data_IF_992949771300
#
_entry.id   IF_992949771300
#
_cell.length_a   1.000
_cell.length_b   1.000
_cell.length_c   1.000
_cell.angle_alpha   90.00
_cell.angle_beta   90.00
_cell.angle_gamma   90.00
#
_symmetry.space_group_name_H-M   'P 1'
#
loop_
_entity.id
_entity.type
_entity.pdbx_description
1 polymer ?
#
# COMPACT_ATOMS: atom_id res chain seq x y z
N UNK A 1 23.19 -15.44 12.84
CA UNK A 1 21.94 -14.71 11.99
C UNK A 1 22.77 -13.72 11.22
N UNK A 2 22.99 -13.81 10.13
CA UNK A 2 23.29 -12.42 9.07
C UNK A 2 22.16 -11.90 9.24
N UNK A 3 23.13 -10.49 10.33
CA UNK A 3 22.30 -9.30 10.39
C UNK A 3 22.00 -8.66 8.24
N UNK A 4 20.48 -8.93 8.11
CA UNK A 4 20.61 -8.51 6.54
C UNK A 4 20.38 -6.57 7.30
N UNK A 5 21.10 -6.18 6.79
CA UNK A 5 20.93 -4.59 6.33
C UNK A 5 20.60 -3.83 4.87
N UNK A 6 18.89 -3.80 5.24
CA UNK A 6 18.08 -3.04 4.35
C UNK A 6 18.86 -2.26 3.76
N UNK A 7 19.34 -1.49 2.71
CA UNK A 7 19.71 -0.42 1.81
C UNK A 7 18.48 0.30 1.81
N UNK A 8 18.71 1.40 1.59
CA UNK A 8 18.09 2.66 0.65
C UNK A 8 17.57 2.28 -0.51
N UNK A 9 16.77 2.54 -0.84
CA UNK A 9 16.54 2.88 -2.62
C UNK A 9 17.22 3.35 -3.56
N UNK A 10 17.86 4.72 -3.11
CA UNK A 10 18.63 5.53 -3.68
C UNK A 10 20.09 3.99 -3.92
N UNK A 11 20.50 3.63 -3.01
CA UNK A 11 21.92 2.85 -3.09
C UNK A 11 21.33 1.75 -3.70
N UNK A 12 20.54 1.29 -3.62
CA UNK A 12 19.89 0.12 -4.24
C UNK A 12 20.36 0.04 -5.96
N UNK A 13 19.19 1.37 -6.06
CA UNK A 13 19.90 1.39 -7.40
C UNK A 13 20.73 2.14 -8.05
N UNK A 14 22.10 2.79 -7.40
CA UNK A 14 23.24 2.92 -7.89
C UNK A 14 23.53 1.25 -8.32
N UNK A 15 23.53 0.41 -7.11
CA UNK A 15 24.41 -0.73 -7.34
C UNK A 15 23.97 -1.52 -8.22
N UNK A 16 22.61 -1.09 -8.54
CA UNK A 16 22.01 -2.22 -9.97
C UNK A 16 22.63 -1.48 -11.30
N UNK A 17 22.58 -0.15 -11.36
CA UNK A 17 23.28 0.25 -12.51
C UNK A 17 24.62 0.21 -12.51
N UNK A 18 25.91 0.50 -11.23
CA UNK A 18 27.13 -0.09 -11.68
C UNK A 18 26.91 -1.57 -12.20
N UNK A 19 25.87 -2.33 -11.88
CA UNK A 19 26.06 -3.86 -12.16
C UNK A 19 25.23 -3.49 -13.54
N UNK A 20 25.18 -3.12 -14.17
CA UNK A 20 25.02 -2.97 -15.79
C UNK A 20 23.52 -2.85 -15.85
N UNK A 21 22.34 -3.01 -15.23
CA UNK A 21 21.11 -2.55 -15.50
C UNK A 21 20.91 -1.67 -15.53
N UNK A 22 20.27 -0.38 -16.48
CA UNK A 22 19.88 0.48 -17.71
C UNK A 22 18.33 0.42 -17.45
N UNK A 23 17.52 -0.83 -17.41
CA UNK A 23 16.08 -0.45 -16.86
C UNK A 23 15.78 -1.01 -15.46
N UNK A 24 15.07 -0.44 -14.72
CA UNK A 24 15.31 -0.93 -13.38
C UNK A 24 13.45 -0.51 -13.21
N UNK A 25 12.51 -1.13 -12.66
CA UNK A 25 10.95 -1.10 -12.10
C UNK A 25 11.36 -1.52 -10.67
N UNK A 26 11.55 -0.30 -9.86
CA UNK A 26 10.97 0.02 -8.14
C UNK A 26 9.41 -0.45 -8.23
N UNK A 27 9.20 -1.64 -7.12
CA UNK A 27 8.40 -2.12 -6.63
C UNK A 27 7.91 -1.26 -5.32
N UNK A 28 6.95 -0.59 -5.02
CA UNK A 28 6.90 -0.30 -3.92
C UNK A 28 6.01 -0.75 -2.54
N UNK A 29 6.18 -1.56 -1.62
CA UNK A 29 5.68 -1.80 -0.73
C UNK A 29 4.70 -1.13 0.17
N UNK A 30 4.78 -0.39 -0.67
CA UNK A 30 3.50 0.73 0.14
C UNK A 30 2.35 0.45 0.39
N UNK A 31 1.22 0.53 0.85
CA UNK A 31 -0.20 0.39 0.80
C UNK A 31 -0.99 1.38 0.24
N UNK A 32 -0.88 2.69 0.46
CA UNK A 32 -1.51 3.78 0.11
C UNK A 32 -0.97 5.32 -0.26
N UNK A 33 -0.91 5.80 -1.07
CA UNK A 33 -0.35 6.80 -1.61
C UNK A 33 -0.47 7.93 -0.38
N UNK A 34 1.12 8.06 0.25
CA UNK A 34 1.53 8.62 1.39
C UNK A 34 2.90 9.38 1.49
N UNK A 35 3.31 9.91 1.95
CA UNK A 35 4.57 10.59 1.86
C UNK A 35 5.39 9.71 1.78
N UNK A 36 5.77 8.82 2.23
CA UNK A 36 7.39 7.95 1.84
C UNK A 36 6.91 7.45 0.73
N UNK A 37 6.03 6.92 -0.07
CA UNK A 37 5.33 6.57 -1.24
C UNK A 37 6.15 7.97 -2.38
N UNK A 38 5.63 8.74 -1.43
CA UNK A 38 6.22 10.10 -3.13
C UNK A 38 7.30 10.74 -2.76
N UNK A 39 7.87 10.50 -1.67
CA UNK A 39 9.56 10.58 -1.60
C UNK A 39 10.38 9.34 -2.17
N UNK A 40 9.50 8.48 -2.45
CA UNK A 40 10.40 7.51 -3.40
C UNK A 40 10.38 7.46 -4.88
N UNK A 41 9.04 8.17 -4.89
CA UNK A 41 8.59 8.81 -6.28
C UNK A 41 9.59 9.94 -6.75
N UNK A 42 9.91 10.80 -6.26
CA UNK A 42 10.82 12.17 -6.08
C UNK A 42 12.37 11.15 -6.41
N UNK A 43 12.53 10.32 -5.46
CA UNK A 43 14.06 9.76 -5.81
C UNK A 43 13.98 9.15 -6.46
N UNK A 44 13.08 8.39 -7.34
CA UNK A 44 13.40 7.86 -8.83
C UNK A 44 13.22 8.79 -9.49
N UNK A 45 12.31 9.97 -9.54
CA UNK A 45 12.42 10.67 -10.87
C UNK A 45 13.84 11.68 -10.70
N UNK A 46 14.07 12.02 -9.73
CA UNK A 46 15.85 12.79 -9.60
C UNK A 46 16.71 11.91 -10.08
N UNK A 47 16.72 10.00 -10.27
CA UNK A 47 17.70 9.56 -10.65
C UNK A 47 17.69 9.26 -12.39
N UNK A 48 16.56 9.32 -12.46
CA UNK A 48 15.79 9.46 -13.78
C UNK A 48 16.36 10.73 -14.89
N UNK A 49 16.16 11.70 -14.19
CA UNK A 49 16.53 13.04 -14.74
C UNK A 49 17.76 13.24 -14.85
N UNK A 50 19.08 12.30 -14.60
CA UNK A 50 19.99 12.38 -14.26
C UNK A 50 20.92 12.26 -16.33
N UNK A 51 20.90 13.86 -16.48
CA UNK A 51 21.69 14.32 -17.64
C UNK A 51 22.84 14.03 -18.21
N UNK A 52 23.54 13.77 -18.92
CA UNK A 52 25.19 13.35 -19.51
C UNK A 52 25.13 14.21 -20.91
N UNK A 53 26.57 14.87 -20.91
CA UNK A 53 26.97 15.70 -22.15
C UNK A 53 26.59 14.13 -23.73
N UNK A 54 26.81 13.12 -23.58
CA UNK A 54 26.56 12.17 -24.52
C UNK A 54 25.41 11.41 -23.92
N UNK A 55 24.68 11.62 -24.27
CA UNK A 55 23.23 10.85 -24.48
C UNK A 55 23.26 9.41 -24.26
N UNK A 56 24.42 8.91 -24.93
CA UNK A 56 24.81 7.07 -24.45
C UNK A 56 25.44 7.16 -23.59
N UNK A 57 25.77 7.76 -22.93
CA UNK A 57 26.03 7.70 -20.90
C UNK A 57 24.99 7.77 -20.19
N UNK A 58 23.67 8.30 -20.72
CA UNK A 58 22.67 8.16 -19.33
C UNK A 58 23.03 6.63 -18.79
N UNK A 59 22.90 6.73 -17.43
CA UNK A 59 22.85 6.06 -16.20
C UNK A 59 21.39 4.97 -16.41
N UNK A 60 20.62 5.60 -16.90
CA UNK A 60 19.21 4.57 -17.11
C UNK A 60 18.91 4.80 -18.65
N UNK A 61 17.95 4.03 -18.88
CA UNK A 61 17.34 3.81 -20.22
C UNK A 61 15.70 3.77 -19.88
N UNK A 62 15.66 3.41 -18.93
CA UNK A 62 14.32 3.39 -17.96
C UNK A 62 14.26 2.76 -16.49
N UNK A 63 14.10 4.05 -15.66
CA UNK A 63 13.51 3.98 -14.24
C UNK A 63 12.58 4.37 -13.76
N UNK A 64 11.49 3.30 -13.18
CA UNK A 64 10.37 4.02 -13.31
C UNK A 64 9.72 2.92 -11.64
N UNK A 65 8.93 3.41 -11.22
CA UNK A 65 7.90 2.88 -9.98
C UNK A 65 6.85 2.96 -10.40
N UNK A 66 6.27 1.70 -9.71
CA UNK A 66 4.90 1.39 -9.84
C UNK A 66 4.37 1.74 -8.72
N UNK A 67 3.11 1.55 -8.77
CA UNK A 67 1.86 2.24 -7.89
C UNK A 67 1.79 1.41 -6.39
N UNK A 68 1.37 2.25 -5.27
CA UNK A 68 1.01 1.55 -4.15
C UNK A 68 -0.37 0.47 -4.34
N UNK A 69 -0.64 -0.48 -3.33
CA UNK A 69 -1.29 -1.33 -3.14
C UNK A 69 -2.88 -0.82 -3.27
N UNK A 70 -3.31 0.66 -2.96
CA UNK A 70 -4.54 0.69 -3.36
C UNK A 70 -4.43 1.96 -3.87
N UNK A 71 -3.20 2.08 -4.97
CA UNK A 71 -3.13 2.89 -6.28
C UNK A 71 -3.06 4.17 -6.04
N UNK A 72 -3.21 4.85 -6.81
CA UNK A 72 -2.63 6.58 -6.88
C UNK A 72 -3.77 7.32 -7.78
N UNK A 73 -4.43 8.35 -8.04
CA UNK A 73 -5.31 9.05 -8.09
C UNK A 73 -4.70 9.26 -9.73
N UNK A 74 -5.91 9.09 -10.99
CA UNK A 74 -5.24 9.78 -11.98
C UNK A 74 -6.50 8.74 -12.52
N UNK A 75 -6.78 9.33 -14.26
CA UNK A 75 -7.26 8.98 -14.85
C UNK A 75 -7.29 7.44 -15.62
N UNK A 76 -5.76 7.68 -15.93
CA UNK A 76 -5.10 6.36 -16.35
C UNK A 76 -5.03 4.93 -15.52
N UNK A 77 -4.93 5.35 -14.45
CA UNK A 77 -5.08 4.29 -13.52
C UNK A 77 -6.10 4.22 -12.26
N UNK A 78 -7.45 4.49 -12.63
CA UNK A 78 -8.15 4.31 -11.78
C UNK A 78 -7.76 3.71 -9.89
N UNK A 79 -7.47 4.38 -9.33
CA UNK A 79 -7.48 3.82 -8.09
C UNK A 79 -8.38 2.50 -7.49
N UNK A 80 -9.47 2.65 -8.03
CA UNK A 80 -10.72 1.46 -7.56
C UNK A 80 -10.63 0.45 -8.12
N UNK A 81 -9.88 0.06 -9.11
CA UNK A 81 -9.51 -0.64 -9.98
C UNK A 81 -8.50 -1.69 -9.20
N UNK A 82 -7.02 -0.66 -8.69
CA UNK A 82 -6.12 -1.51 -7.83
C UNK A 82 -6.81 -2.04 -6.60
N UNK A 83 -7.60 -1.44 -5.25
CA UNK A 83 -8.53 -1.44 -4.55
C UNK A 83 -9.42 -2.80 -4.97
N UNK A 84 -10.20 -2.95 -5.77
CA UNK A 84 -10.63 -4.04 -5.77
C UNK A 84 -9.68 -5.42 -6.32
N UNK A 85 -8.49 -5.04 -6.66
CA UNK A 85 -7.19 -6.11 -7.24
C UNK A 85 -7.01 -6.75 -5.70
N UNK A 86 -6.72 -5.70 -4.67
CA UNK A 86 -6.39 -5.82 -3.49
C UNK A 86 -7.54 -6.37 -2.60
N UNK A 87 -8.59 -6.33 -2.96
CA UNK A 87 -9.82 -6.75 -1.95
C UNK A 87 -10.00 -8.26 -2.67
N UNK A 88 -9.85 -8.77 -3.59
CA UNK A 88 -9.74 -10.01 -4.20
C UNK A 88 -8.90 -10.71 -3.39
N UNK A 89 -7.67 -10.46 -3.35
CA UNK A 89 -6.38 -10.83 -3.17
C UNK A 89 -6.42 -11.14 -1.50
N UNK A 90 -7.43 -10.52 -1.04
CA UNK A 90 -7.56 -10.48 0.62
C UNK A 90 -9.00 -11.80 0.71
N UNK A 91 -9.07 -12.56 -0.24
CA UNK A 91 -10.21 -13.45 0.21
C UNK A 91 -10.48 -14.50 1.15
N UNK A 92 -8.45 -14.82 1.11
CA UNK A 92 -8.36 -15.70 2.08
C UNK A 92 -8.67 -15.56 3.65
N UNK A 93 -8.82 -14.31 4.12
CA UNK A 93 -8.88 -13.70 5.55
C UNK A 93 -10.16 -13.31 5.61
N UNK A 94 -11.33 -12.87 4.66
CA UNK A 94 -12.25 -12.95 4.76
C UNK A 94 -12.92 -14.30 4.99
N UNK A 95 -12.62 -15.38 4.54
CA UNK A 95 -12.79 -16.96 4.73
C UNK A 95 -12.53 -17.36 6.55
N UNK A 96 -11.33 -16.79 6.53
CA UNK A 96 -10.82 -17.17 8.09
C UNK A 96 -11.82 -16.25 8.97
N UNK A 97 -12.30 -15.06 8.86
CA UNK A 97 -13.06 -15.00 9.63
C UNK A 97 -14.72 -15.03 9.44
N UNK A 98 -15.49 -15.56 8.53
CA UNK A 98 -16.16 -15.82 8.57
C UNK A 98 -15.90 -17.66 9.04
N UNK A 99 -15.71 -18.15 8.35
CA UNK A 99 -15.28 -19.87 9.68
C UNK A 99 -15.20 -19.54 11.13
N UNK A 100 -14.96 -18.26 11.66
CA UNK A 100 -14.68 -18.42 13.16
C UNK A 100 -16.53 -17.07 13.69
N UNK A 101 -17.07 -17.52 12.74
CA UNK A 101 -18.15 -16.67 13.12
C UNK A 101 -17.79 -15.01 13.15
N UNK A 102 -17.24 -14.47 12.68
CA UNK A 102 -16.47 -13.23 13.10
C UNK A 102 -16.30 -12.33 12.33
N UNK A 103 -16.04 -10.60 12.37
CA UNK A 103 -15.87 -10.09 11.75
C UNK A 103 -14.76 -9.98 11.56
N UNK A 104 -14.02 -9.10 10.11
CA UNK A 104 -12.95 -8.84 9.71
C UNK A 104 -12.30 -7.45 10.16
N UNK A 105 -11.04 -7.20 10.65
CA UNK A 105 -10.89 -6.01 11.27
C UNK A 105 -9.43 -5.88 10.88
N UNK A 106 -9.17 -5.10 9.65
CA UNK A 106 -7.67 -4.57 9.73
C UNK A 106 -7.29 -3.73 10.17
N UNK A 107 -5.96 -3.58 10.88
CA UNK A 107 -5.19 -2.37 11.10
C UNK A 107 -3.84 -2.02 10.13
N UNK A 108 -4.33 -0.68 9.77
CA UNK A 108 -3.38 -0.44 8.97
C UNK A 108 -2.36 0.55 9.26
N UNK A 109 -1.57 1.27 8.98
CA UNK A 109 -0.56 2.38 9.63
C UNK A 109 -1.40 3.76 9.45
N UNK A 110 -1.58 3.63 8.01
CA UNK A 110 -2.44 5.10 7.90
C UNK A 110 -1.37 6.13 7.49
N UNK A 111 -1.78 7.30 7.47
CA UNK A 111 -1.07 9.02 7.45
C UNK A 111 -1.87 9.97 7.66
N UNK A 112 -1.47 10.87 8.77
CA UNK A 112 -1.53 12.11 8.81
C UNK A 112 -2.21 13.05 7.81
N UNK A 113 -1.33 13.08 6.68
CA UNK A 113 -1.08 13.94 5.86
C UNK A 113 -1.73 13.86 4.78
N UNK A 114 -1.48 13.00 3.97
CA UNK A 114 -2.69 12.63 2.71
C UNK A 114 -3.94 12.19 3.17
N UNK A 115 -5.03 12.31 2.26
CA UNK A 115 -6.14 11.97 2.27
C UNK A 115 -6.66 10.46 1.93
N UNK A 116 -5.58 9.56 2.48
CA UNK A 116 -4.85 7.75 2.22
C UNK A 116 -6.43 7.31 3.37
N UNK A 117 -7.07 8.25 3.85
CA UNK A 117 -7.93 7.32 4.48
C UNK A 117 -9.63 7.16 3.81
N UNK A 118 -9.35 7.75 2.68
CA UNK A 118 -10.62 7.85 1.60
C UNK A 118 -10.01 6.16 1.05
N UNK A 119 -8.94 6.25 0.83
CA UNK A 119 -8.46 4.52 -0.04
C UNK A 119 -8.98 3.41 1.27
N UNK A 120 -8.66 3.73 2.29
CA UNK A 120 -8.89 3.08 3.06
C UNK A 120 -10.67 2.46 3.09
N UNK A 121 -11.04 3.24 3.60
CA UNK A 121 -12.42 3.20 3.26
C UNK A 121 -13.18 2.78 2.27
N UNK A 122 -12.97 2.49 1.32
CA UNK A 122 -13.06 2.40 -0.32
C UNK A 122 -12.60 0.78 -0.14
N UNK A 123 -11.65 0.40 0.10
CA UNK A 123 -11.04 -0.83 0.33
C UNK A 123 -12.15 -1.67 1.45
N UNK A 124 -12.59 -0.69 2.06
CA UNK A 124 -13.80 -1.62 3.03
C UNK A 124 -15.10 -1.87 2.87
N UNK A 125 -15.48 -0.82 1.86
CA UNK A 125 -16.83 -0.84 0.54
C UNK A 125 -16.76 -2.00 0.01
N UNK A 126 -15.48 -2.06 -0.97
CA UNK A 126 -15.53 -2.94 -1.75
C UNK A 126 -15.39 -4.32 -1.05
N UNK A 127 -14.73 -4.61 0.18
CA UNK A 127 -14.92 -5.88 0.56
C UNK A 127 -15.91 -6.37 1.34
N UNK A 128 -17.01 -5.12 1.72
CA UNK A 128 -18.28 -5.50 2.01
C UNK A 128 -19.32 -5.50 0.85
N UNK A 129 -18.80 -5.21 0.24
CA UNK A 129 -19.66 -5.96 -1.56
C UNK A 129 -19.26 -6.80 -2.16
N UNK A 130 -18.25 -7.49 -2.24
CA UNK A 130 -17.84 -8.24 -2.75
C UNK A 130 -18.14 -9.76 -1.92
N UNK A 131 -18.05 -9.24 -0.41
CA UNK A 131 -18.37 -10.36 0.55
C UNK A 131 -19.29 -9.97 1.91
N UNK A 132 -20.67 -10.06 1.51
CA UNK A 132 -21.30 -9.30 1.87
C UNK A 132 -21.85 -10.19 3.38
N UNK A 133 -21.14 -11.28 3.35
CA UNK A 133 -21.59 -12.40 4.58
C UNK A 133 -21.18 -12.11 5.90
N UNK A 134 -19.70 -11.34 5.51
CA UNK A 134 -18.67 -11.12 6.53
C UNK A 134 -18.43 -9.37 6.44
N UNK A 135 -18.80 -9.17 7.61
CA UNK A 135 -18.32 -7.51 8.17
C UNK A 135 -16.94 -7.54 7.81
N UNK A 136 -16.49 -6.68 7.06
CA UNK A 136 -15.21 -5.82 7.13
C UNK A 136 -15.05 -4.43 7.93
N UNK A 137 -13.64 -4.42 8.40
CA UNK A 137 -13.40 -2.77 9.23
C UNK A 137 -12.06 -2.26 9.44
N UNK A 138 -12.00 -1.46 9.00
CA UNK A 138 -10.07 -1.18 8.71
C UNK A 138 -10.33 0.04 9.70
N UNK A 139 -9.27 -0.24 10.73
CA UNK A 139 -8.68 1.29 11.32
C UNK A 139 -7.21 1.58 11.30
N UNK A 140 -6.56 2.41 11.32
CA UNK A 140 -5.16 3.43 11.18
C UNK A 140 -4.31 3.48 12.25
N UNK A 141 -3.62 3.12 12.40
CA UNK A 141 -2.36 3.68 13.79
C UNK A 141 -2.23 5.43 13.08
N UNK A 142 -2.48 5.86 12.80
CA UNK A 142 -2.22 7.64 12.03
C UNK A 142 -3.28 7.66 11.13
N UNK A 143 -3.86 9.07 11.56
CA UNK A 143 -5.27 9.16 10.61
C UNK A 143 -5.93 9.02 10.75
N UNK A 144 -7.11 8.84 9.64
CA UNK A 144 -8.33 8.24 9.55
C UNK A 144 -8.55 6.94 8.46
N UNK A 145 -9.21 5.84 9.39
CA UNK A 145 -10.07 5.93 10.62
C UNK A 145 -9.18 5.30 11.53
N UNK A 146 -9.60 6.14 12.68
CA UNK A 146 -8.63 5.72 13.91
C UNK A 146 -10.01 4.51 14.65
N UNK A 147 -9.08 4.10 15.43
CA UNK A 147 -9.45 2.57 16.35
C UNK A 147 -10.43 3.16 17.07
N UNK A 148 -10.39 3.92 17.79
CA UNK A 148 -11.74 4.18 18.44
C UNK A 148 -12.51 4.86 17.91
N UNK A 149 -12.91 5.03 16.88
CA UNK A 149 -14.10 5.28 15.81
C UNK A 149 -14.34 4.10 15.05
N UNK A 150 -13.32 3.08 14.82
CA UNK A 150 -13.70 2.04 14.31
C UNK A 150 -14.78 1.02 15.96
N UNK A 151 -14.05 0.85 16.73
CA UNK A 151 -14.92 0.51 18.17
C UNK A 151 -15.76 0.39 18.00
N UNK A 152 -16.46 1.98 18.16
CA UNK A 152 -17.42 2.46 18.55
C UNK A 152 -18.32 1.88 16.86
N UNK A 153 -17.93 2.02 15.67
CA UNK A 153 -18.59 1.50 15.01
C UNK A 153 -19.15 -0.17 14.95
N UNK A 154 -18.18 -1.25 15.53
CA UNK A 154 -18.26 -2.67 16.05
C UNK A 154 -19.27 -2.84 17.02
N UNK A 155 -19.03 -1.90 18.25
CA UNK A 155 -20.00 -2.20 19.11
C UNK A 155 -21.93 -1.58 18.71
N UNK A 156 -21.79 -0.54 18.06
CA UNK A 156 -23.38 0.18 17.18
C UNK A 156 -24.01 -1.33 16.21
N UNK A 157 -22.76 -1.78 15.46
CA UNK A 157 -23.15 -2.92 14.39
C UNK A 157 -23.48 -4.58 15.07
N UNK A 158 -23.07 -4.21 16.47
CA UNK A 158 -23.34 -5.73 17.35
C UNK A 158 -22.32 -7.00 17.29
N UNK A 159 -21.16 -6.48 16.83
CA UNK A 159 -20.29 -7.25 16.66
C UNK A 159 -19.14 -7.52 18.09
N UNK A 160 -19.47 -8.80 18.01
CA UNK A 160 -18.84 -9.22 19.53
C UNK A 160 -17.58 -10.16 19.22
N UNK A 161 -16.98 -10.52 18.09
CA UNK A 161 -15.94 -11.07 18.04
C UNK A 161 -15.44 -10.63 16.34
N UNK A 162 -13.76 -10.26 16.77
CA UNK A 162 -13.21 -10.25 15.17
C UNK A 162 -12.08 -10.91 15.39
N UNK A 163 -11.87 -11.15 13.80
CA UNK A 163 -9.86 -11.43 13.21
C UNK A 163 -9.50 -10.53 12.73
N UNK A 164 -8.50 -9.99 13.43
CA UNK A 164 -7.62 -8.73 13.66
C UNK A 164 -6.40 -9.21 12.44
N UNK A 165 -5.96 -8.45 11.85
CA UNK A 165 -5.23 -9.09 10.82
C UNK A 165 -4.24 -7.56 10.59
N UNK A 166 -2.72 -7.53 9.83
CA UNK A 166 -2.02 -6.22 9.58
C UNK A 166 -2.43 -6.00 8.96
N UNK A 167 -2.87 -4.88 8.45
CA UNK A 167 -2.83 -4.71 6.41
C UNK A 167 -1.42 -3.36 6.60
N UNK A 168 -0.38 -3.80 6.47
CA UNK A 168 0.64 -2.58 6.88
C UNK A 168 2.10 -3.54 6.70
N UNK A 169 2.95 -3.00 5.86
CA UNK A 169 4.02 -3.98 5.59
C UNK A 169 5.53 -3.81 6.29
N UNK A 170 5.30 -2.35 7.12
CA UNK A 170 6.14 -2.24 8.01
C UNK A 170 5.39 -1.28 9.52
N UNK A 171 5.67 -2.24 10.81
CA UNK A 171 5.15 -0.89 11.93
C UNK A 171 5.74 -0.72 12.99
#
# INVERSE_FOLDING_TARGET
>A
ADIYIARSPLATIADLQEEGYRTILVQPGHISLGEEYLDLVETVRALNGIATVKAKNRPFDHLVVSRPALGTMGTAHPYARDIRTVAKALAADVQVARHRDAALLYMGHGNEFFPSGGSYLELVEVLNTLYPDTKSYLAVVEGFPGLDTVLRQLKKDGVSRVVLKPFMTVA
#
